data_IF_638789198963
#
_entry.id   IF_638789198963
#
_cell.length_a   1.000
_cell.length_b   1.000
_cell.length_c   1.000
_cell.angle_alpha   90.00
_cell.angle_beta   90.00
_cell.angle_gamma   90.00
#
_symmetry.space_group_name_H-M   'P 1'
#
loop_
_entity.id
_entity.type
_entity.pdbx_description
1 polymer ?
#
# COMPACT_ATOMS: atom_id res chain seq x y z
N UNK A 1 -16.56 33.83 6.86
CA UNK A 1 -15.73 33.31 6.47
C UNK A 1 -14.95 32.20 7.22
N UNK A 2 -14.67 30.92 6.97
CA UNK A 2 -14.16 30.02 7.51
C UNK A 2 -12.98 30.64 7.52
N UNK A 3 -11.77 30.42 8.51
CA UNK A 3 -10.69 30.69 8.48
C UNK A 3 -9.62 29.51 8.16
N UNK A 4 -8.98 29.63 7.03
CA UNK A 4 -8.48 28.75 6.45
C UNK A 4 -7.37 27.92 7.12
N UNK A 5 -7.11 28.41 8.35
CA UNK A 5 -5.73 28.43 8.64
C UNK A 5 -6.53 26.67 9.42
N UNK A 6 -8.08 26.81 10.01
CA UNK A 6 -8.55 25.94 10.77
C UNK A 6 -8.32 24.83 10.07
N UNK A 7 -8.98 24.26 8.81
CA UNK A 7 -8.79 23.21 7.75
C UNK A 7 -7.35 22.23 7.70
N UNK A 8 -7.88 20.82 8.67
CA UNK A 8 -6.73 20.36 8.73
C UNK A 8 -6.31 19.38 7.37
N UNK A 9 -5.02 19.20 7.40
CA UNK A 9 -4.56 19.00 5.65
C UNK A 9 -5.07 18.41 4.88
N UNK A 10 -5.90 17.08 5.41
CA UNK A 10 -6.49 15.75 4.49
C UNK A 10 -8.00 16.53 3.92
N UNK A 11 -8.24 17.37 5.18
CA UNK A 11 -9.65 17.92 4.35
C UNK A 11 -9.50 19.55 3.05
N UNK A 12 -7.85 19.64 3.61
CA UNK A 12 -7.71 20.36 2.24
C UNK A 12 -7.38 20.09 0.76
N UNK A 13 -8.82 19.80 0.00
CA UNK A 13 -8.70 19.12 -1.47
C UNK A 13 -8.06 19.96 -2.16
N UNK A 14 -7.34 18.55 -3.20
CA UNK A 14 -6.33 19.06 -4.26
C UNK A 14 -6.88 19.38 -5.56
N UNK A 15 -6.67 20.73 -6.56
CA UNK A 15 -7.28 21.25 -7.41
C UNK A 15 -7.21 19.69 -8.36
N UNK A 16 -6.69 18.96 -8.48
CA UNK A 16 -6.65 17.67 -9.44
C UNK A 16 -8.07 16.50 -9.04
N UNK A 17 -8.30 16.55 -8.26
CA UNK A 17 -9.80 16.09 -8.17
C UNK A 17 -10.75 17.22 -9.38
N UNK A 18 -10.79 18.24 -9.23
CA UNK A 18 -11.47 18.98 -9.62
C UNK A 18 -11.95 18.65 -11.28
N UNK A 19 -12.16 17.77 -12.17
CA UNK A 19 -12.70 17.01 -13.39
C UNK A 19 -13.44 15.87 -12.63
N UNK A 20 -12.80 14.93 -11.72
CA UNK A 20 -13.73 13.85 -10.78
C UNK A 20 -14.76 14.13 -10.40
N UNK A 21 -14.47 15.58 -9.59
CA UNK A 21 -15.74 16.32 -8.85
C UNK A 21 -16.80 16.96 -9.52
N UNK A 22 -16.27 17.34 -10.52
CA UNK A 22 -17.67 17.97 -11.79
C UNK A 22 -18.19 16.57 -12.58
N UNK A 23 -18.11 15.53 -12.19
CA UNK A 23 -18.18 14.60 -12.99
C UNK A 23 -19.24 13.67 -11.74
N UNK A 24 -19.18 13.66 -10.33
CA UNK A 24 -20.19 13.13 -9.01
C UNK A 24 -21.15 12.35 -9.54
N UNK A 25 -22.05 13.14 -10.02
CA UNK A 25 -23.27 13.03 -10.10
C UNK A 25 -23.63 11.96 -11.22
N UNK A 26 -22.71 11.79 -12.11
CA UNK A 26 -22.89 10.96 -13.87
C UNK A 26 -22.85 9.57 -13.73
N UNK A 27 -23.71 9.18 -14.16
CA UNK A 27 -23.88 7.47 -13.99
C UNK A 27 -24.59 7.19 -12.82
N UNK A 28 -25.63 8.24 -11.80
CA UNK A 28 -25.86 6.88 -10.91
C UNK A 28 -25.06 7.70 -9.70
N UNK A 29 -23.67 7.94 -10.16
CA UNK A 29 -22.18 8.29 -8.90
C UNK A 29 -21.89 7.40 -8.83
N UNK A 30 -21.82 6.15 -9.77
CA UNK A 30 -20.74 4.99 -10.04
C UNK A 30 -19.86 5.42 -10.72
N UNK A 31 -19.93 6.63 -11.89
CA UNK A 31 -18.73 7.29 -12.59
C UNK A 31 -17.46 7.84 -11.32
N UNK A 32 -18.00 8.67 -9.98
CA UNK A 32 -17.17 8.57 -9.17
C UNK A 32 -15.96 7.92 -8.77
N UNK A 33 -16.15 6.83 -8.12
CA UNK A 33 -15.41 6.08 -7.41
C UNK A 33 -14.57 5.29 -8.38
N UNK A 34 -14.58 5.04 -9.43
CA UNK A 34 -14.14 4.72 -10.86
C UNK A 34 -13.45 5.73 -11.20
N UNK A 35 -13.94 6.93 -11.28
CA UNK A 35 -12.78 7.72 -11.82
C UNK A 35 -11.82 8.42 -10.84
N UNK A 36 -12.38 8.18 -9.25
CA UNK A 36 -11.22 8.47 -8.72
C UNK A 36 -10.25 7.18 -8.24
N UNK A 37 -10.33 6.20 -8.30
CA UNK A 37 -9.87 5.13 -8.53
C UNK A 37 -8.48 5.44 -9.82
N UNK A 38 -9.19 5.59 -11.07
CA UNK A 38 -7.79 5.50 -12.05
C UNK A 38 -7.04 6.79 -11.94
N UNK A 39 -7.78 7.86 -11.17
CA UNK A 39 -6.68 8.77 -10.85
C UNK A 39 -5.55 9.28 -9.95
N UNK A 40 -6.14 7.67 -9.00
CA UNK A 40 -5.30 7.45 -7.58
C UNK A 40 -4.16 6.51 -8.34
N UNK A 41 -4.09 5.41 -9.33
CA UNK A 41 -4.03 4.67 -9.90
C UNK A 41 -2.77 5.52 -10.71
N UNK A 42 -3.07 6.34 -11.68
CA UNK A 42 -2.18 7.43 -12.14
C UNK A 42 -1.24 8.24 -10.92
N UNK A 43 -1.51 8.59 -9.74
CA UNK A 43 -0.90 9.78 -9.10
C UNK A 43 0.69 8.56 -8.30
N UNK A 44 -0.19 7.21 -8.28
CA UNK A 44 0.51 6.20 -7.44
C UNK A 44 1.81 5.48 -8.59
N UNK A 45 1.38 5.59 -10.13
CA UNK A 45 2.38 4.52 -11.14
C UNK A 45 4.00 5.18 -10.90
N UNK A 46 4.16 6.02 -10.32
CA UNK A 46 5.66 6.17 -10.56
C UNK A 46 6.55 4.90 -8.84
N UNK A 47 5.55 4.38 -8.63
CA UNK A 47 5.45 3.30 -8.21
C UNK A 47 6.68 2.17 -9.41
N UNK A 48 6.51 1.94 -10.30
CA UNK A 48 6.49 0.98 -11.32
C UNK A 48 8.02 1.51 -11.26
N UNK A 49 8.13 3.02 -11.59
CA UNK A 49 9.35 3.55 -12.18
C UNK A 49 10.31 3.40 -11.26
N UNK A 50 10.22 3.31 -9.91
CA UNK A 50 11.12 3.49 -9.12
C UNK A 50 11.25 2.18 -9.00
N UNK A 51 10.58 1.26 -8.79
CA UNK A 51 10.67 -0.62 -9.06
C UNK A 51 11.92 -0.78 -10.33
N UNK A 52 11.43 -0.87 -11.22
CA UNK A 52 12.15 -0.42 -12.75
C UNK A 52 13.56 -0.06 -12.46
N UNK A 53 13.75 1.21 -11.96
CA UNK A 53 15.21 2.05 -12.01
C UNK A 53 15.44 1.15 -10.92
N UNK A 54 15.43 0.62 -9.69
CA UNK A 54 16.40 -0.25 -8.58
C UNK A 54 16.62 -1.69 -9.67
N UNK A 55 16.01 -1.88 -10.00
CA UNK A 55 16.35 -3.38 -10.99
C UNK A 55 17.00 -3.12 -11.92
N UNK A 56 16.65 -2.32 -12.51
CA UNK A 56 17.51 -1.58 -13.58
C UNK A 56 19.56 -1.52 -13.04
N UNK A 57 19.59 -0.61 -11.79
CA UNK A 57 20.53 -0.65 -11.06
C UNK A 57 21.60 -1.78 -10.49
N UNK A 58 20.68 -2.80 -10.29
CA UNK A 58 20.76 -4.38 -9.63
C UNK A 58 21.61 -5.18 -10.82
N UNK A 59 20.84 -5.24 -12.19
CA UNK A 59 21.04 -5.74 -13.11
C UNK A 59 22.29 -4.94 -14.05
N UNK A 60 22.97 -4.43 -13.53
CA UNK A 60 24.59 -4.00 -14.07
C UNK A 60 25.58 -4.97 -14.54
N UNK A 61 26.32 -4.93 -15.63
CA UNK A 61 27.30 -6.66 -15.70
C UNK A 61 28.09 -6.84 -14.36
N UNK A 62 28.20 -5.96 -13.63
CA UNK A 62 28.85 -6.32 -12.14
C UNK A 62 28.18 -7.27 -11.71
N UNK A 63 26.65 -7.14 -11.47
CA UNK A 63 25.68 -7.59 -10.80
C UNK A 63 25.29 -9.24 -11.63
N UNK A 64 25.54 -9.35 -12.82
CA UNK A 64 25.41 -10.37 -13.45
C UNK A 64 26.30 -11.49 -13.39
N UNK A 65 27.38 -11.16 -12.98
CA UNK A 65 28.80 -12.13 -13.12
C UNK A 65 28.35 -13.01 -11.58
N UNK A 66 28.01 -12.04 -10.98
CA UNK A 66 27.24 -12.65 -9.10
C UNK A 66 26.05 -13.31 -9.16
N UNK A 67 25.29 -13.40 -10.28
CA UNK A 67 24.28 -14.17 -10.18
C UNK A 67 24.68 -15.41 -10.66
N UNK A 68 26.00 -15.70 -11.73
CA UNK A 68 25.95 -16.77 -12.38
C UNK A 68 26.48 -17.85 -11.48
N UNK A 69 27.22 -17.45 -9.45
CA UNK A 69 27.99 -18.24 -8.85
C UNK A 69 26.49 -18.71 -7.96
N UNK A 70 25.81 -19.81 -8.42
CA UNK A 70 24.61 -20.59 -7.87
C UNK A 70 24.95 -20.93 -6.98
N UNK A 71 25.93 -21.71 -6.12
CA UNK A 71 26.70 -22.43 -5.12
C UNK A 71 26.54 -21.70 -3.83
N UNK A 72 26.56 -20.78 -3.62
CA UNK A 72 26.68 -19.87 -2.10
C UNK A 72 25.82 -18.96 -1.94
N UNK A 73 24.19 -19.49 -1.40
CA UNK A 73 23.33 -18.22 -1.60
C UNK A 73 23.48 -18.20 0.04
N UNK A 74 24.26 -17.88 0.82
CA UNK A 74 24.75 -17.74 2.10
C UNK A 74 25.19 -17.04 2.82
N UNK A 75 26.14 -16.77 2.56
CA UNK A 75 27.91 -16.12 3.10
C UNK A 75 27.47 -14.57 1.58
N UNK A 76 28.19 -15.01 1.04
CA UNK A 76 28.68 -14.13 -0.11
C UNK A 76 28.13 -12.54 -0.63
N UNK A 77 26.82 -13.01 -0.53
CA UNK A 77 26.18 -11.83 -1.21
C UNK A 77 26.03 -10.51 -0.04
N UNK A 78 26.11 -10.79 1.14
CA UNK A 78 26.04 -9.45 2.45
C UNK A 78 27.01 -8.33 1.92
N UNK A 79 28.29 -8.85 1.66
CA UNK A 79 29.09 -8.22 1.74
C UNK A 79 29.41 -6.90 0.29
N UNK A 80 28.83 -7.14 -0.30
CA UNK A 80 28.69 -6.64 -2.06
C UNK A 80 27.79 -5.95 -2.21
N UNK A 81 26.63 -5.36 -1.28
CA UNK A 81 25.02 -5.50 -1.90
C UNK A 81 25.06 -3.84 -1.80
N UNK A 82 24.62 -2.78 -2.56
CA UNK A 82 24.25 -1.57 -2.71
C UNK A 82 22.69 -1.48 -2.17
N UNK A 83 22.16 -2.41 -2.06
CA UNK A 83 20.79 -2.33 -1.30
C UNK A 83 20.50 -2.63 0.48
N UNK A 84 20.14 -1.96 0.57
CA UNK A 84 20.29 -2.00 2.18
C UNK A 84 19.28 -3.18 2.66
N UNK A 85 19.84 -4.22 3.63
CA UNK A 85 19.58 -5.30 3.81
C UNK A 85 18.39 -5.05 4.84
N UNK A 86 17.25 -4.94 5.80
CA UNK A 86 16.84 -4.61 7.00
C UNK A 86 16.63 -6.34 7.78
N UNK A 87 16.38 -7.50 7.09
CA UNK A 87 16.95 -8.46 7.81
C UNK A 87 17.87 -8.61 8.97
N UNK A 88 19.07 -7.78 8.61
CA UNK A 88 19.76 -7.43 9.65
C UNK A 88 19.70 -7.12 11.49
N UNK A 89 18.43 -6.47 11.16
CA UNK A 89 17.71 -6.10 12.40
C UNK A 89 16.87 -6.55 12.97
N UNK A 90 16.37 -7.84 12.57
CA UNK A 90 16.02 -9.04 13.52
C UNK A 90 16.33 -10.72 13.55
N UNK A 91 17.07 -11.04 14.67
CA UNK A 91 18.05 -12.13 14.66
C UNK A 91 17.45 -13.14 15.78
N UNK A 92 17.47 -14.35 16.03
CA UNK A 92 17.39 -14.98 17.45
C UNK A 92 18.53 -15.00 17.91
N UNK A 93 18.61 -15.69 19.69
CA UNK A 93 19.53 -16.14 20.54
C UNK A 93 20.67 -16.82 19.34
N UNK A 94 20.29 -17.11 18.45
CA UNK A 94 21.40 -18.26 18.11
C UNK A 94 22.37 -17.26 16.59
N UNK A 95 21.38 -16.05 16.49
CA UNK A 95 22.11 -14.95 15.53
C UNK A 95 21.75 -15.32 13.90
N UNK A 96 20.55 -16.45 13.91
CA UNK A 96 19.96 -16.53 12.61
C UNK A 96 18.52 -15.36 12.64
N UNK A 97 19.08 -15.29 11.24
CA UNK A 97 17.76 -14.21 10.77
C UNK A 97 15.78 -14.72 11.14
N UNK A 98 15.16 -13.58 11.46
CA UNK A 98 14.37 -14.52 11.36
C UNK A 98 13.34 -14.40 10.74
N UNK A 99 13.31 -13.37 9.70
CA UNK A 99 12.74 -13.70 7.75
C UNK A 99 12.90 -15.42 7.49
N UNK A 100 14.07 -15.81 7.86
CA UNK A 100 14.16 -17.27 7.62
C UNK A 100 13.14 -18.36 7.87
N UNK A 101 12.76 -18.14 9.06
CA UNK A 101 12.03 -18.78 10.11
C UNK A 101 10.98 -18.98 10.02
N UNK A 102 9.94 -17.78 8.89
CA UNK A 102 8.63 -17.77 9.07
C UNK A 102 8.49 -18.71 7.33
N UNK A 103 7.64 -19.93 7.74
CA UNK A 103 7.32 -20.67 6.48
C UNK A 103 6.69 -19.92 5.02
N UNK A 104 7.42 -20.37 4.35
CA UNK A 104 6.66 -20.46 3.24
C UNK A 104 5.37 -20.66 2.82
N UNK A 105 4.27 -19.97 2.83
CA UNK A 105 3.19 -20.76 2.50
C UNK A 105 2.14 -20.03 1.22
N UNK A 106 2.19 -21.19 0.32
CA UNK A 106 1.77 -20.75 -0.91
C UNK A 106 0.27 -20.26 -1.01
N UNK A 107 -0.89 -20.49 -0.71
CA UNK A 107 -2.55 -20.32 -0.57
C UNK A 107 -2.26 -19.34 0.13
N UNK A 108 -1.63 -18.39 0.61
CA UNK A 108 -1.55 -17.08 1.45
C UNK A 108 -1.60 -16.11 0.30
N UNK A 109 -1.13 -16.42 -1.20
CA UNK A 109 -0.73 -15.52 -2.37
C UNK A 109 -2.47 -14.68 -1.85
N UNK A 110 -3.84 -16.05 -2.00
CA UNK A 110 -5.09 -14.97 -1.82
C UNK A 110 -5.39 -13.96 -1.33
N UNK A 111 -4.56 -14.50 0.16
CA UNK A 111 -4.74 -13.44 0.47
C UNK A 111 -4.11 -12.01 0.63
N UNK A 112 -3.00 -12.10 -0.10
CA UNK A 112 -2.33 -11.48 -0.44
C UNK A 112 -2.46 -10.52 -1.68
N UNK A 113 -2.99 -11.08 -2.75
CA UNK A 113 -3.86 -10.59 -3.69
C UNK A 113 -5.26 -9.82 -3.51
N UNK A 114 -6.10 -9.71 -1.92
CA UNK A 114 -6.84 -9.13 -1.98
C UNK A 114 -6.50 -7.89 -1.45
N UNK A 115 -5.28 -7.24 -1.26
CA UNK A 115 -5.28 -5.76 -1.86
C UNK A 115 -5.86 -5.38 -2.51
N UNK A 116 -6.18 -6.09 -3.71
CA UNK A 116 -6.98 -5.46 -5.32
C UNK A 116 -8.40 -4.99 -4.38
N UNK A 117 -8.84 -6.09 -3.73
CA UNK A 117 -10.52 -5.77 -3.22
C UNK A 117 -10.28 -4.56 -2.06
N UNK A 118 -9.58 -3.87 -1.41
CA UNK A 118 -9.48 -2.90 -0.89
C UNK A 118 -9.19 -1.79 -2.04
N UNK A 119 -8.67 -1.70 -2.72
CA UNK A 119 -9.09 -0.61 -4.06
C UNK A 119 -10.38 -0.39 -4.45
N UNK A 120 -10.76 -1.07 -4.03
CA UNK A 120 -12.36 -1.21 -4.82
C UNK A 120 -13.44 -0.13 -3.30
N UNK A 121 -12.56 0.11 -2.39
CA UNK A 121 -13.25 1.17 -1.38
C UNK A 121 -13.84 2.06 -1.60
N UNK A 122 -13.39 2.64 -2.39
CA UNK A 122 -14.66 4.47 -2.96
C UNK A 122 -15.73 4.05 -3.12
N UNK A 123 -16.11 2.41 -3.75
CA UNK A 123 -17.47 2.03 -3.74
C UNK A 123 -18.31 1.78 -2.74
N UNK A 124 -17.29 2.03 -1.43
CA UNK A 124 -18.17 1.92 -0.36
C UNK A 124 -18.86 2.91 0.44
N UNK A 125 -18.15 4.08 0.34
CA UNK A 125 -18.81 5.65 0.01
C UNK A 125 -20.06 6.06 0.01
N UNK A 126 -21.07 6.73 0.85
CA UNK A 126 -21.99 7.17 0.28
C UNK A 126 -22.09 8.06 -0.78
N UNK A 127 -23.29 7.88 -1.45
CA UNK A 127 -23.27 8.84 -2.75
C UNK A 127 -23.73 9.90 -2.56
N UNK A 128 -23.58 10.81 -1.79
CA UNK A 128 -23.94 12.09 -0.94
C UNK A 128 -22.64 12.96 -1.17
N UNK A 129 -22.79 14.21 -1.19
CA UNK A 129 -21.60 15.01 -1.20
C UNK A 129 -20.50 14.79 -0.24
N UNK A 130 -21.08 14.47 1.21
CA UNK A 130 -19.90 14.10 2.51
C UNK A 130 -19.56 12.84 2.30
N UNK A 131 -19.91 11.76 1.69
CA UNK A 131 -19.33 10.58 1.11
C UNK A 131 -18.41 10.63 0.16
N UNK A 132 -18.94 11.10 -0.71
CA UNK A 132 -17.97 12.02 -2.02
C UNK A 132 -16.37 12.43 -1.12
N UNK A 133 -16.49 13.17 -0.44
CA UNK A 133 -15.68 14.09 0.55
C UNK A 133 -14.85 13.55 1.47
N UNK A 134 -15.54 12.48 1.89
CA UNK A 134 -14.32 11.57 2.62
C UNK A 134 -14.35 10.94 1.66
N UNK A 135 -14.18 10.55 0.72
CA UNK A 135 -13.46 9.38 -0.47
C UNK A 135 -12.37 10.46 -0.75
N UNK A 136 -12.26 11.54 -1.19
CA UNK A 136 -11.36 12.46 -1.27
C UNK A 136 -9.99 12.40 -0.12
N UNK A 137 -10.69 12.36 0.87
CA UNK A 137 -10.29 12.51 1.77
C UNK A 137 -9.04 10.67 2.16
N UNK A 138 -9.44 9.76 1.92
CA UNK A 138 -8.69 8.81 1.15
C UNK A 138 -7.78 8.56 0.84
N UNK A 139 -8.39 9.00 -0.70
CA UNK A 139 -7.54 9.06 -1.60
C UNK A 139 -6.30 10.16 -1.93
N UNK A 140 -6.18 11.00 -1.14
CA UNK A 140 -5.34 12.11 -0.70
C UNK A 140 -4.41 11.65 0.53
N UNK A 141 -4.83 10.39 1.28
CA UNK A 141 -4.10 9.61 2.20
C UNK A 141 -3.37 8.73 1.38
N UNK A 142 -4.22 8.01 0.56
CA UNK A 142 -3.58 6.86 -0.22
C UNK A 142 -2.40 7.31 -1.03
N UNK A 143 -2.51 8.20 -1.37
CA UNK A 143 -1.67 8.89 -2.44
C UNK A 143 -0.12 9.38 -1.68
N UNK A 144 -0.50 10.02 -0.78
CA UNK A 144 0.68 10.86 0.20
C UNK A 144 1.39 9.63 0.71
N UNK A 145 0.48 8.37 1.82
CA UNK A 145 1.17 7.17 1.80
C UNK A 145 2.62 6.80 0.62
N UNK A 146 1.41 6.43 -0.51
CA UNK A 146 2.44 6.12 -1.30
C UNK A 146 4.42 7.22 -1.81
N UNK A 147 3.73 8.65 -2.18
CA UNK A 147 4.77 9.52 -2.26
C UNK A 147 5.97 9.71 -1.16
N UNK A 148 5.70 9.16 0.46
CA UNK A 148 6.26 8.96 1.21
C UNK A 148 7.19 7.67 0.96
N UNK A 149 6.70 6.81 0.95
CA UNK A 149 7.71 5.56 0.60
C UNK A 149 8.29 5.62 -0.71
N UNK A 150 7.88 6.51 -2.25
CA UNK A 150 8.99 6.62 -3.26
C UNK A 150 10.36 6.95 -3.19
N UNK A 151 10.57 7.89 -2.24
CA UNK A 151 12.05 8.11 -1.77
C UNK A 151 12.76 7.27 -0.93
N UNK A 152 12.39 6.83 -0.51
CA UNK A 152 13.42 5.73 0.78
C UNK A 152 13.43 4.77 -0.60
N UNK A 153 12.40 4.03 -1.55
CA UNK A 153 12.61 3.28 -2.80
C UNK A 153 13.89 3.57 -4.02
N UNK A 154 13.97 5.10 -3.68
CA UNK A 154 14.95 5.36 -4.55
C UNK A 154 16.43 5.58 -4.20
N UNK A 155 16.48 5.84 -2.71
CA UNK A 155 17.47 5.88 -1.99
C UNK A 155 18.07 4.74 -1.35
N UNK A 156 17.20 3.84 -0.98
CA UNK A 156 17.60 2.82 -0.50
C UNK A 156 16.15 1.63 -0.78
N UNK A 157 16.85 1.08 -1.80
CA UNK A 157 15.92 -0.21 -2.46
C UNK A 157 16.33 -1.09 -1.53
N UNK A 158 15.47 -2.31 -1.18
CA UNK A 158 15.36 -3.38 -0.41
C UNK A 158 15.47 -4.22 -1.40
N UNK A 159 16.52 -5.19 -1.54
CA UNK A 159 16.18 -6.81 -2.09
C UNK A 159 15.52 -7.72 -0.99
N UNK A 160 14.79 -8.14 -1.76
CA UNK A 160 14.22 -9.17 -0.91
C UNK A 160 14.47 -10.37 -1.86
N UNK A 161 15.87 -10.91 -0.88
CA UNK A 161 16.39 -12.19 -1.51
C UNK A 161 15.40 -13.69 -0.95
N UNK A 162 14.66 -13.40 -0.32
CA UNK A 162 12.95 -14.75 0.31
C UNK A 162 12.68 -15.84 -1.19
N UNK A 163 12.77 -15.25 -1.86
CA UNK A 163 11.86 -16.07 -2.79
C UNK A 163 12.09 -17.43 -2.98
N UNK A 164 13.43 -17.85 -2.99
CA UNK A 164 14.00 -19.22 -3.47
C UNK A 164 13.44 -20.11 -2.29
N UNK A 165 12.30 -19.53 -1.28
CA UNK A 165 12.16 -20.47 -0.04
C UNK A 165 10.67 -21.43 -0.43
N UNK A 166 10.03 -20.65 -1.58
CA UNK A 166 9.20 -20.36 -2.15
C UNK A 166 9.14 -22.09 -3.09
N UNK A 167 10.29 -22.75 -3.24
CA UNK A 167 10.00 -23.71 -4.17
C UNK A 167 10.14 -23.66 -5.34
N UNK A 168 10.33 -24.86 -6.74
CA UNK A 168 9.67 -24.64 -7.29
C UNK A 168 7.98 -24.95 -7.39
N UNK A 169 7.48 -24.53 -8.41
CA UNK A 169 5.73 -24.28 -7.99
C UNK A 169 5.01 -24.26 -9.60
N UNK A 170 4.33 -25.22 -9.62
CA UNK A 170 3.91 -25.55 -10.86
C UNK A 170 2.09 -25.39 -10.71
N UNK A 171 1.33 -25.25 -11.75
CA UNK A 171 -0.10 -25.12 -11.77
C UNK A 171 -0.46 -23.41 -11.80
N UNK A 172 -1.49 -23.76 -10.96
CA UNK A 172 -1.87 -22.49 -10.79
C UNK A 172 -1.09 -21.31 -9.88
N UNK A 173 -0.31 -22.04 -8.80
CA UNK A 173 0.68 -21.18 -7.73
C UNK A 173 1.56 -20.86 -8.83
N UNK A 174 2.26 -22.08 -9.64
CA UNK A 174 3.64 -21.26 -10.69
C UNK A 174 2.80 -19.95 -11.55
N UNK A 175 2.15 -20.06 -11.93
CA UNK A 175 1.13 -19.17 -13.20
C UNK A 175 1.09 -17.92 -12.47
N UNK A 176 0.33 -17.91 -11.01
CA UNK A 176 0.19 -16.55 -10.43
C UNK A 176 1.61 -15.91 -10.14
N UNK A 177 2.24 -16.71 -9.05
CA UNK A 177 3.38 -16.09 -9.03
C UNK A 177 4.53 -15.81 -9.80
N UNK A 178 4.75 -16.21 -11.00
CA UNK A 178 5.78 -16.29 -11.89
C UNK A 178 4.87 -15.15 -12.76
N UNK A 179 3.64 -14.86 -12.78
CA UNK A 179 3.18 -13.54 -13.54
C UNK A 179 3.19 -12.44 -12.45
N UNK A 180 3.19 -12.33 -11.06
CA UNK A 180 3.08 -11.60 -10.08
C UNK A 180 4.82 -11.03 -10.21
N UNK A 181 5.81 -11.99 -10.13
CA UNK A 181 7.40 -11.96 -9.90
C UNK A 181 7.74 -11.04 -11.01
N UNK A 182 6.96 -11.38 -12.65
CA UNK A 182 7.63 -10.72 -13.50
C UNK A 182 7.25 -8.88 -13.37
N UNK A 183 6.00 -8.84 -13.11
CA UNK A 183 5.70 -7.48 -12.39
C UNK A 183 5.80 -6.40 -11.68
N UNK A 184 6.69 -7.06 -10.42
CA UNK A 184 7.13 -6.26 -9.17
C UNK A 184 8.30 -6.77 -8.90
N UNK A 185 9.14 -6.23 -9.28
CA UNK A 185 10.56 -7.13 -8.86
C UNK A 185 11.07 -6.61 -7.35
N UNK A 186 11.96 -7.28 -6.66
CA UNK A 186 12.18 -7.37 -5.35
C UNK A 186 12.65 -6.09 -4.49
N UNK A 187 12.64 -4.58 -5.52
CA UNK A 187 13.01 -3.94 -4.65
C UNK A 187 12.41 -2.52 -4.06
N UNK A 188 10.90 -2.56 -4.20
CA UNK A 188 10.42 -1.54 -3.47
C UNK A 188 9.84 -2.11 -2.43
N UNK A 189 10.23 -3.15 -1.55
CA UNK A 189 10.26 -3.55 -0.49
C UNK A 189 9.65 -3.00 0.74
N UNK A 190 10.44 -1.89 1.21
CA UNK A 190 10.48 -0.90 2.64
C UNK A 190 10.04 0.46 2.57
N UNK A 191 9.14 0.97 2.78
CA UNK A 191 8.39 0.55 3.86
C UNK A 191 7.56 0.38 3.31
N UNK A 192 6.45 -1.19 3.64
CA UNK A 192 5.59 -2.44 2.88
C UNK A 192 4.34 -1.30 2.25
N UNK A 193 4.15 -1.11 1.06
CA UNK A 193 2.83 -0.02 0.47
C UNK A 193 2.01 -1.05 0.77
N UNK A 194 1.83 -2.69 0.37
CA UNK A 194 0.82 -3.54 0.54
C UNK A 194 0.29 -3.40 2.03
N UNK A 195 0.65 -3.10 3.31
CA UNK A 195 0.18 -3.28 4.85
C UNK A 195 -0.42 -1.52 4.71
N UNK A 196 0.39 -0.73 4.32
CA UNK A 196 0.15 1.00 4.55
C UNK A 196 -1.22 0.96 4.08
N UNK A 197 -0.92 1.18 2.70
CA UNK A 197 -2.25 1.26 1.66
C UNK A 197 -3.04 0.80 1.93
N UNK A 198 -3.41 -0.80 2.39
CA UNK A 198 -4.29 -1.53 2.84
C UNK A 198 -5.40 -0.80 4.20
N UNK A 199 -4.21 -0.57 4.80
CA UNK A 199 -4.91 0.07 6.09
C UNK A 199 -5.56 0.96 5.96
N UNK A 200 -5.18 2.36 5.17
CA UNK A 200 -5.85 3.46 4.97
C UNK A 200 -7.71 3.12 4.02
N UNK A 201 -7.54 2.12 3.88
CA UNK A 201 -8.50 1.61 2.95
C UNK A 201 -9.67 1.08 3.93
N UNK A 202 -8.73 0.20 4.77
CA UNK A 202 -9.61 -0.81 5.48
C UNK A 202 -10.15 0.41 6.59
N UNK A 203 -9.16 1.11 7.44
CA UNK A 203 -9.83 2.18 7.83
C UNK A 203 -11.04 3.06 7.34
N UNK A 204 -11.00 3.58 6.31
CA UNK A 204 -12.00 4.19 5.77
C UNK A 204 -13.63 3.34 5.20
N UNK A 205 -12.92 2.01 4.77
CA UNK A 205 -13.98 1.32 4.86
C UNK A 205 -14.83 0.92 6.46
N UNK A 206 -14.10 0.01 7.67
CA UNK A 206 -14.34 0.66 9.05
C UNK A 206 -15.24 1.74 9.10
N UNK A 207 -15.07 2.92 8.98
CA UNK A 207 -15.94 4.11 9.14
C UNK A 207 -17.37 4.11 8.11
N UNK A 208 -17.39 3.85 7.12
CA UNK A 208 -18.29 3.75 6.17
C UNK A 208 -19.15 2.80 6.49
N UNK A 209 -19.02 1.57 6.93
CA UNK A 209 -19.36 0.47 7.80
C UNK A 209 -20.21 0.66 8.93
N UNK A 210 -19.43 0.99 9.53
CA UNK A 210 -20.03 1.61 10.90
C UNK A 210 -21.35 2.91 11.02
N UNK A 211 -21.27 3.80 9.61
CA UNK A 211 -22.05 4.72 9.45
C UNK A 211 -23.29 3.82 9.05
N UNK A 212 -23.21 2.65 8.32
CA UNK A 212 -24.30 2.28 7.74
C UNK A 212 -24.83 0.93 9.06
N UNK A 213 -24.31 0.67 10.28
CA UNK A 213 -24.28 -0.17 11.18
C UNK A 213 -24.55 -1.39 10.74
N UNK A 214 -23.36 -1.59 9.95
CA UNK A 214 -22.64 -2.54 9.58
C UNK A 214 -21.35 -3.41 10.65
N UNK A 215 -21.91 -3.47 11.95
CA UNK A 215 -20.97 -3.60 12.71
C UNK A 215 -20.03 -4.83 12.92
N UNK A 216 -20.61 -6.04 12.16
CA UNK A 216 -20.53 -7.84 11.98
C UNK A 216 -19.35 -7.47 10.83
N UNK A 217 -19.18 -6.80 9.86
CA UNK A 217 -18.60 -6.52 8.80
C UNK A 217 -17.17 -6.09 8.82
N UNK A 218 -16.84 -5.09 10.01
CA UNK A 218 -15.92 -4.23 10.80
C UNK A 218 -14.89 -5.46 11.33
N UNK A 219 -16.06 -6.32 11.66
CA UNK A 219 -15.49 -7.05 12.79
C UNK A 219 -14.77 -8.46 12.53
N UNK A 220 -14.95 -8.68 10.58
CA UNK A 220 -14.45 -9.43 9.84
C UNK A 220 -13.32 -9.21 9.16
N UNK A 221 -13.52 -7.55 8.71
CA UNK A 221 -12.66 -6.81 7.69
C UNK A 221 -10.77 -6.93 8.37
N UNK A 222 -10.63 -6.57 9.81
CA UNK A 222 -10.03 -6.33 10.62
C UNK A 222 -8.95 -7.88 10.49
N UNK A 223 -9.58 -8.94 10.99
CA UNK A 223 -8.98 -10.42 10.70
C UNK A 223 -8.45 -10.79 9.47
N UNK A 224 -9.68 -10.29 8.23
CA UNK A 224 -8.79 -10.01 6.87
C UNK A 224 -7.75 -9.45 6.51
N UNK A 225 -7.73 -7.72 7.05
CA UNK A 225 -6.58 -6.90 7.30
C UNK A 225 -5.26 -7.73 7.46
N UNK A 226 -5.46 -8.46 8.69
CA UNK A 226 -4.14 -9.08 9.53
C UNK A 226 -3.36 -10.02 9.00
N UNK A 227 -4.81 -10.92 8.02
CA UNK A 227 -4.38 -12.15 7.48
C UNK A 227 -3.70 -11.86 6.05
N UNK A 228 -4.05 -10.50 5.54
CA UNK A 228 -2.86 -9.66 4.33
C UNK A 228 -2.07 -9.21 4.88
N UNK A 229 -1.53 -9.27 6.16
CA UNK A 229 -0.11 -8.36 6.56
C UNK A 229 0.51 -9.89 7.07
N UNK A 230 0.21 -11.05 7.75
CA UNK A 230 1.14 -12.07 7.33
C UNK A 230 1.17 -12.24 6.10
N UNK A 231 0.16 -12.73 4.65
CA UNK A 231 0.85 -12.71 4.12
C UNK A 231 2.14 -12.52 3.12
N UNK A 232 1.98 -11.40 3.41
CA UNK A 232 3.25 -10.25 2.92
C UNK A 232 4.37 -10.94 3.13
N UNK A 233 4.66 -11.73 4.27
CA UNK A 233 6.09 -12.30 4.95
C UNK A 233 5.47 -14.06 4.56
N UNK A 234 4.53 -14.64 4.84
CA UNK A 234 4.54 -16.25 4.14
C UNK A 234 4.47 -16.39 2.41
N UNK A 235 4.29 -15.40 1.56
CA UNK A 235 4.24 -15.63 0.03
C UNK A 235 6.20 -15.03 -0.31
N UNK A 236 6.59 -14.44 0.99
CA UNK A 236 7.99 -14.46 1.02
C UNK A 236 8.06 -12.83 -0.02
N UNK A 237 7.55 -11.97 0.15
CA UNK A 237 7.87 -11.01 -0.99
C UNK A 237 8.06 -9.20 0.02
N UNK A 238 7.99 -9.86 1.50
CA UNK A 238 8.64 -8.44 2.51
C UNK A 238 9.42 -9.43 3.60
N UNK A 239 10.82 -8.56 4.22
CA UNK A 239 10.77 -8.59 5.43
C UNK A 239 9.53 -8.41 6.82
N UNK A 240 10.31 -8.76 7.92
CA UNK A 240 9.46 -8.27 9.04
C UNK A 240 9.55 -6.85 9.14
N UNK A 241 10.57 -5.94 8.89
CA UNK A 241 10.62 -4.51 9.04
C UNK A 241 9.79 -4.26 7.89
N UNK A 242 9.60 -4.04 6.79
CA UNK A 242 8.57 -3.56 5.90
C UNK A 242 7.46 -3.74 6.52
N UNK A 243 6.62 -4.70 6.78
CA UNK A 243 5.85 -5.31 7.68
C UNK A 243 4.91 -4.29 8.81
N UNK A 244 6.24 -4.00 9.65
CA UNK A 244 6.43 -2.88 10.58
C UNK A 244 5.99 -1.67 10.29
N UNK A 245 7.16 -1.14 9.09
CA UNK A 245 6.74 -0.06 8.94
C UNK A 245 6.22 0.69 7.76
N UNK A 246 5.47 -0.58 6.74
CA UNK A 246 4.48 0.00 6.48
C UNK A 246 2.84 0.19 7.66
N UNK A 247 2.72 -1.06 8.50
CA UNK A 247 2.12 -0.55 9.34
C UNK A 247 2.23 1.01 10.41
N UNK A 248 3.42 1.15 10.78
CA UNK A 248 3.72 2.86 11.05
C UNK A 248 3.54 4.03 10.29
N UNK A 249 3.69 3.72 8.84
CA UNK A 249 3.33 4.36 7.65
C UNK A 249 1.86 4.50 7.44
N UNK A 250 1.83 4.07 7.69
CA UNK A 250 -0.15 3.45 7.60
C UNK A 250 -1.02 4.60 8.26
N UNK A 251 -0.44 3.70 10.24
CA UNK A 251 -1.23 4.46 11.35
C UNK A 251 -0.32 6.28 11.33
N UNK A 252 0.59 6.29 10.93
CA UNK A 252 1.27 7.90 11.14
C UNK A 252 0.50 8.44 9.88
N UNK A 253 0.15 8.48 8.75
CA UNK A 253 -0.60 9.15 7.68
C UNK A 253 -2.06 9.02 8.00
N UNK A 254 -2.66 8.18 8.94
CA UNK A 254 -4.07 7.97 9.43
C UNK A 254 -4.38 8.89 10.10
N UNK A 255 -3.41 8.86 10.89
CA UNK A 255 -3.81 9.58 12.50
C UNK A 255 -3.10 11.24 12.33
N UNK A 256 -2.42 11.50 11.70
CA UNK A 256 -2.25 12.60 11.19
C UNK A 256 -3.02 13.49 10.12
N UNK A 257 -3.53 12.36 8.91
CA UNK A 257 -4.36 13.62 7.79
C UNK A 257 -5.46 12.88 7.67
N UNK A 258 -5.88 11.51 7.61
CA UNK A 258 -7.15 11.21 7.05
C UNK A 258 -8.08 10.93 8.49
N UNK A 259 -7.50 10.85 9.46
CA UNK A 259 -8.74 11.11 10.91
C UNK A 259 -9.10 12.65 11.22
N UNK A 260 -7.79 13.28 11.09
CA UNK A 260 -8.05 14.88 11.38
C UNK A 260 -9.01 15.58 10.31
N UNK A 261 -9.05 14.51 8.67
CA UNK A 261 -9.59 15.29 7.49
C UNK A 261 -11.19 14.80 8.04
N UNK A 262 -11.05 13.50 8.82
CA UNK A 262 -12.71 13.11 8.76
C UNK A 262 -13.58 13.86 9.82
N UNK A 263 -13.01 13.95 10.90
CA UNK A 263 -13.40 14.95 11.70
C UNK A 263 -13.95 16.33 11.64
N UNK A 264 -13.12 16.70 10.71
CA UNK A 264 -13.87 18.26 10.53
C UNK A 264 -14.54 18.34 9.58
N UNK A 265 -14.59 16.85 8.27
CA UNK A 265 -16.23 16.62 7.67
C UNK A 265 -17.28 16.50 8.70
N UNK A 266 -16.64 15.96 9.41
CA UNK A 266 -18.04 15.39 10.71
C UNK A 266 -18.36 16.93 11.59
N UNK A 267 -17.04 17.74 11.65
CA UNK A 267 -17.69 18.92 12.36
C UNK A 267 -18.40 20.14 11.50
N UNK A 268 -18.74 20.06 9.89
CA UNK A 268 -19.10 21.31 9.52
C UNK A 268 -20.93 20.59 9.20
N UNK A 269 -21.51 21.57 8.55
CA UNK A 269 -22.50 21.51 7.91
C UNK A 269 -22.16 20.95 6.11
N UNK A 270 -23.21 20.50 5.61
CA UNK A 270 -23.44 19.94 3.95
C UNK A 270 -22.73 20.94 3.35
N UNK A 271 -23.46 22.37 3.26
CA UNK A 271 -23.06 23.34 2.40
C UNK A 271 -22.21 23.85 2.99
N UNK A 272 -21.52 23.71 4.01
CA UNK A 272 -19.64 24.41 4.62
C UNK A 272 -18.99 23.69 4.06
N UNK A 273 -19.62 22.42 3.44
CA UNK A 273 -18.33 21.22 3.15
C UNK A 273 -16.90 21.87 2.25
N UNK A 274 -15.79 22.03 2.78
CA UNK A 274 -14.55 22.77 1.97
C UNK A 274 -14.58 22.46 0.35
N UNK A 275 -15.53 22.23 -0.29
CA UNK A 275 -15.42 21.86 -1.79
C UNK A 275 -15.40 23.15 -2.62
N UNK A 276 -15.23 24.27 -2.27
CA UNK A 276 -15.36 25.41 -3.41
C UNK A 276 -13.87 25.47 -3.94
N UNK A 277 -12.83 24.91 -3.60
CA UNK A 277 -11.50 24.21 -4.39
C UNK A 277 -11.57 23.62 -5.79
N UNK A 278 -13.06 22.69 -5.97
CA UNK A 278 -13.23 21.75 -6.81
C UNK A 278 -14.67 22.33 -7.49
N UNK A 279 -14.84 23.46 -7.28
CA UNK A 279 -16.12 24.01 -7.82
C UNK A 279 -15.54 24.72 -9.39
#
# INVERSE_FOLDING_TARGET
MVDRTTIPFGARFWRLWRPVWRRRHKANGLLFPALLLFWVMLLISPYMITNRMAAWAQHTPISAELKNNKTDYTISRQDERTAWDPKSLFRDSEGRYLDYKIPAINWTIWLYLSLFGYYCAFYAAQKNDRGRAESLVMAQAWAVTSWIAYPVFAVLPADIDLRWQLGEMEGTYGFIYGAFHTLDEPFNAWPCLHIAQSFIMAAALSRWWLQRKWTWAVWLLWPAWLGLCLSVLTTKQHFIWDAITGALLGLGVWGWMMRPGFRHLDSVADDDLPLARLA
#
